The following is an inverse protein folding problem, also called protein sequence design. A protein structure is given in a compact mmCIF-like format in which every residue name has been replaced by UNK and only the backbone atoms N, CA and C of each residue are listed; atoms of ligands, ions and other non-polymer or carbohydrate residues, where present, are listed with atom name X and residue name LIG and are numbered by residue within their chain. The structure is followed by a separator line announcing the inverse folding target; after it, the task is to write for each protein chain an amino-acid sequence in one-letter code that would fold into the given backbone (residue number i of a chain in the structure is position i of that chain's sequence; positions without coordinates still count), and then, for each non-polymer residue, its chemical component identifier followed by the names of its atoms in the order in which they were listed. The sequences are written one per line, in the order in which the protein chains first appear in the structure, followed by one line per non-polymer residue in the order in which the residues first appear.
data_IF_397142363197
#
_entry.id   IF_397142363197
#
_cell.length_a   1.000
_cell.length_b   1.000
_cell.length_c   1.000
_cell.angle_alpha   90.00
_cell.angle_beta   90.00
_cell.angle_gamma   90.00
#
_symmetry.space_group_name_H-M   'P 1'
#
loop_
_entity.id
_entity.type
_entity.pdbx_description
1 polymer ?
#
# COMPACT_ATOMS: atom_id res chain seq x y z
N UNK A 1 4.05 14.37 -13.43
CA UNK A 1 4.53 13.42 -12.96
C UNK A 1 3.26 12.03 -12.78
N UNK A 2 2.59 11.88 -12.98
CA UNK A 2 1.75 11.05 -13.12
C UNK A 2 1.61 10.30 -14.27
N UNK A 3 2.14 10.85 -15.64
CA UNK A 3 2.68 9.52 -16.62
C UNK A 3 4.09 8.72 -15.93
N UNK A 4 5.17 9.73 -15.49
CA UNK A 4 6.33 9.30 -15.39
C UNK A 4 6.15 7.81 -14.02
N UNK A 5 4.94 8.12 -13.02
CA UNK A 5 5.04 7.18 -12.14
C UNK A 5 3.78 5.87 -12.82
N UNK A 6 3.52 5.94 -13.37
CA UNK A 6 2.59 4.93 -14.21
C UNK A 6 3.38 4.45 -15.17
N UNK A 7 4.71 5.08 -15.57
CA UNK A 7 5.41 3.90 -16.21
C UNK A 7 6.21 3.52 -15.44
N UNK A 8 6.90 4.11 -14.31
CA UNK A 8 7.40 3.24 -13.32
C UNK A 8 7.10 2.01 -12.79
N UNK A 9 5.72 1.96 -12.52
CA UNK A 9 4.84 1.09 -11.86
C UNK A 9 4.58 -0.28 -12.95
N UNK A 10 4.44 0.15 -14.42
CA UNK A 10 4.25 -0.62 -15.61
C UNK A 10 5.53 -1.47 -16.04
N UNK A 11 6.53 -0.60 -16.31
CA UNK A 11 7.67 -1.12 -16.55
C UNK A 11 9.01 -1.45 -15.95
N UNK A 12 9.06 -0.81 -14.49
CA UNK A 12 10.07 -0.59 -14.02
C UNK A 12 10.86 0.36 -14.16
N UNK A 13 11.78 0.21 -13.20
CA UNK A 13 12.68 1.30 -13.75
C UNK A 13 13.81 1.79 -14.77
N UNK A 14 14.23 0.07 -14.76
CA UNK A 14 15.21 -0.09 -16.01
C UNK A 14 14.80 0.00 -17.20
N UNK A 15 13.84 0.00 -17.70
CA UNK A 15 13.25 -0.14 -18.77
C UNK A 15 12.41 1.49 -19.29
N UNK A 16 12.34 2.41 -17.90
CA UNK A 16 12.00 3.93 -18.51
C UNK A 16 13.68 4.49 -18.55
N UNK A 17 12.96 5.64 -19.45
CA UNK A 17 14.17 6.71 -19.86
C UNK A 17 13.14 7.92 -20.09
N UNK A 18 14.05 8.86 -19.53
CA UNK A 18 13.79 10.24 -19.61
C UNK A 18 12.92 10.82 -21.38
N UNK A 19 13.68 9.94 -22.28
CA UNK A 19 12.60 10.30 -24.04
C UNK A 19 11.55 9.56 -23.82
N UNK A 20 11.53 8.08 -23.13
CA UNK A 20 10.11 7.47 -22.57
C UNK A 20 9.00 8.17 -22.41
N UNK A 21 9.72 8.81 -21.06
CA UNK A 21 8.60 9.55 -20.55
C UNK A 21 8.51 11.15 -21.04
N UNK A 22 9.30 11.55 -22.04
CA UNK A 22 8.90 12.43 -22.99
C UNK A 22 7.78 12.79 -23.69
N UNK A 23 8.25 11.38 -24.76
CA UNK A 23 6.81 10.61 -25.51
C UNK A 23 5.85 10.47 -24.82
N UNK A 24 5.54 9.59 -24.04
CA UNK A 24 4.17 9.43 -23.68
C UNK A 24 3.78 10.89 -22.68
N UNK A 25 4.29 11.98 -22.31
CA UNK A 25 3.60 13.14 -21.62
C UNK A 25 3.45 14.02 -22.50
N UNK A 26 4.22 14.09 -23.89
CA UNK A 26 3.56 14.99 -24.49
C UNK A 26 3.99 16.27 -24.47
N UNK A 27 5.55 16.25 -23.90
CA UNK A 27 6.35 17.62 -23.65
C UNK A 27 7.87 17.00 -24.00
N UNK A 28 8.30 18.39 -24.39
CA UNK A 28 10.08 18.52 -24.92
C UNK A 28 10.72 17.59 -23.99
N UNK A 29 11.87 16.78 -24.25
CA UNK A 29 12.96 16.17 -23.61
C UNK A 29 13.54 17.68 -23.04
N UNK A 30 13.56 18.57 -23.61
CA UNK A 30 14.24 19.70 -22.70
C UNK A 30 13.85 20.23 -21.72
N UNK A 31 12.51 20.04 -21.67
CA UNK A 31 11.97 20.30 -20.33
C UNK A 31 11.52 19.77 -19.48
N UNK A 32 11.42 18.42 -19.90
CA UNK A 32 12.08 17.49 -18.75
C UNK A 32 12.98 17.44 -17.82
N UNK A 33 14.09 17.64 -18.44
CA UNK A 33 15.35 17.56 -18.01
C UNK A 33 15.62 18.99 -17.37
N UNK A 34 14.59 20.28 -17.87
CA UNK A 34 15.20 21.70 -16.93
C UNK A 34 14.00 21.30 -15.70
N UNK A 35 13.33 20.61 -15.54
CA UNK A 35 12.34 20.89 -14.42
C UNK A 35 12.84 19.28 -13.74
N UNK A 36 12.74 18.68 -13.77
CA UNK A 36 13.32 17.49 -13.02
C UNK A 36 14.64 16.78 -13.38
N UNK A 37 15.39 17.48 -14.21
CA UNK A 37 16.88 16.96 -14.40
C UNK A 37 16.90 15.18 -14.63
N UNK A 38 17.33 14.58 -13.41
CA UNK A 38 17.91 13.25 -13.98
C UNK A 38 16.45 11.80 -13.82
N UNK A 39 16.49 10.77 -14.56
CA UNK A 39 15.34 9.98 -14.02
C UNK A 39 15.80 9.27 -12.25
N UNK A 40 16.65 9.28 -11.98
CA UNK A 40 17.14 9.03 -10.64
C UNK A 40 15.76 10.14 -9.69
N UNK A 41 16.33 11.57 -9.97
CA UNK A 41 15.36 12.73 -9.45
C UNK A 41 13.71 12.75 -9.85
N UNK A 42 13.82 12.55 -10.84
CA UNK A 42 12.23 11.77 -11.14
C UNK A 42 11.39 10.84 -10.12
N UNK A 43 11.91 9.29 -9.80
CA UNK A 43 11.93 8.60 -9.14
C UNK A 43 12.17 9.12 -7.66
N UNK A 44 12.73 9.78 -7.00
CA UNK A 44 13.10 10.06 -6.03
C UNK A 44 11.50 10.86 -5.41
N UNK A 45 11.44 12.10 -6.37
CA UNK A 45 10.50 12.95 -6.45
C UNK A 45 9.44 12.26 -6.70
N UNK A 46 8.64 11.02 -7.04
CA UNK A 46 7.58 9.98 -7.10
C UNK A 46 7.52 9.67 -5.66
N UNK A 47 8.78 9.24 -5.08
CA UNK A 47 8.57 8.24 -3.92
C UNK A 47 8.59 9.10 -3.04
N UNK A 48 9.25 10.39 -2.77
CA UNK A 48 8.19 11.55 -1.78
C UNK A 48 6.70 11.95 -2.27
N UNK A 49 6.43 11.58 -3.06
CA UNK A 49 5.20 12.24 -3.27
C UNK A 49 3.69 11.59 -2.57
N UNK A 50 4.93 9.97 -3.24
CA UNK A 50 3.51 8.61 -2.66
C UNK A 50 4.09 8.30 -1.21
N UNK A 51 5.46 8.37 -0.74
CA UNK A 51 5.27 8.77 1.14
C UNK A 51 4.87 9.63 1.81
N UNK A 52 4.84 10.83 1.33
CA UNK A 52 3.40 12.36 1.69
C UNK A 52 2.35 11.40 2.05
N UNK A 53 1.68 10.95 0.82
CA UNK A 53 0.40 10.16 0.64
C UNK A 53 -0.05 9.59 1.85
N UNK A 54 0.95 8.46 1.71
CA UNK A 54 0.82 7.16 2.84
C UNK A 54 0.91 8.02 3.74
N UNK A 55 1.26 8.88 4.63
CA UNK A 55 1.68 9.26 5.79
C UNK A 55 -0.12 10.00 5.83
N UNK A 56 -0.50 10.74 4.93
CA UNK A 56 -1.50 11.27 5.49
C UNK A 56 -3.01 10.21 5.17
N UNK A 57 -2.58 9.04 4.52
CA UNK A 57 -3.67 8.01 4.67
C UNK A 57 -3.54 6.85 6.13
N UNK A 58 -3.07 7.41 6.07
CA UNK A 58 -2.37 6.12 8.22
C UNK A 58 -2.86 7.31 9.02
N UNK A 59 -2.71 8.37 8.70
CA UNK A 59 -3.49 9.50 9.74
C UNK A 59 -4.62 9.27 9.68
N UNK A 60 -5.12 9.45 8.48
CA UNK A 60 -6.75 9.64 8.33
C UNK A 60 -7.21 8.39 8.50
N UNK A 61 -6.93 7.12 8.42
CA UNK A 61 -7.49 5.89 8.57
C UNK A 61 -7.43 5.95 10.28
N UNK A 62 -6.68 6.16 10.86
CA UNK A 62 -6.45 5.78 12.38
C UNK A 62 -7.41 7.06 12.80
N UNK A 63 -7.64 8.27 12.22
CA UNK A 63 -8.78 8.86 13.01
C UNK A 63 -9.77 8.62 12.88
N UNK A 64 -10.34 8.15 11.68
CA UNK A 64 -11.71 7.42 11.63
C UNK A 64 -11.83 6.21 12.74
N UNK A 65 -11.25 5.53 13.80
CA UNK A 65 -11.44 5.14 14.53
C UNK A 65 -11.49 5.76 16.29
N UNK A 66 -13.11 5.44 16.45
CA UNK A 66 -13.40 5.88 17.50
C UNK A 66 -12.36 5.39 19.07
N UNK A 67 -12.19 6.98 19.83
CA UNK A 67 -11.35 6.55 20.83
C UNK A 67 -11.36 5.06 21.48
N UNK A 68 -12.60 4.83 21.90
CA UNK A 68 -13.51 3.79 23.13
C UNK A 68 -13.24 2.65 22.22
N UNK A 69 -12.60 2.44 21.13
CA UNK A 69 -12.78 1.26 20.23
C UNK A 69 -11.43 0.64 20.87
N UNK A 70 -11.41 -1.18 21.31
CA UNK A 70 -10.64 -1.75 21.54
C UNK A 70 -9.25 -1.82 21.14
N UNK A 71 -8.56 -1.82 21.59
CA UNK A 71 -6.95 -1.91 20.92
C UNK A 71 -6.63 -3.11 19.90
N UNK A 72 -7.19 -4.23 20.05
CA UNK A 72 -6.72 -5.37 19.33
C UNK A 72 -8.06 -5.16 17.76
N UNK A 73 -9.52 -4.65 18.12
CA UNK A 73 -10.03 -3.94 17.28
C UNK A 73 -9.64 -2.95 16.20
N UNK A 74 -8.91 -1.74 17.06
CA UNK A 74 -7.58 -1.12 16.54
C UNK A 74 -6.95 -1.56 15.24
N UNK A 75 -6.43 -2.54 16.03
CA UNK A 75 -5.02 -2.78 15.49
C UNK A 75 -5.54 -3.67 13.98
N UNK A 76 -6.68 -4.39 14.41
CA UNK A 76 -7.46 -5.19 13.19
C UNK A 76 -7.97 -4.17 12.11
N UNK A 77 -8.96 -3.13 12.37
CA UNK A 77 -9.44 -2.33 11.79
C UNK A 77 -7.93 -1.64 10.76
N UNK A 78 -6.93 -1.24 11.14
CA UNK A 78 -6.02 -0.15 10.89
C UNK A 78 -5.08 -1.19 9.28
N UNK A 79 -4.91 -2.77 10.08
CA UNK A 79 -3.90 -3.89 9.46
C UNK A 79 -5.19 -4.04 7.95
N UNK A 80 -6.17 -4.52 8.09
CA UNK A 80 -6.92 -4.53 7.07
C UNK A 80 -7.73 -3.56 6.26
N UNK A 81 -7.86 -2.39 7.13
CA UNK A 81 -8.10 -1.21 5.92
C UNK A 81 -6.90 -0.72 5.11
N UNK A 82 -5.39 -0.69 5.91
CA UNK A 82 -4.08 -0.37 4.86
C UNK A 82 -4.08 -1.57 3.93
N UNK A 83 -4.38 -2.98 3.94
CA UNK A 83 -4.27 -3.96 2.85
C UNK A 83 -5.38 -3.57 1.82
N UNK A 84 -6.70 -3.01 2.26
CA UNK A 84 -7.64 -2.68 1.35
C UNK A 84 -7.22 -1.33 0.19
N UNK A 85 -6.50 -0.70 1.09
CA UNK A 85 -5.78 0.67 0.66
C UNK A 85 -4.65 0.37 -0.75
N UNK A 86 -3.84 -0.99 -0.05
CA UNK A 86 -2.46 -1.12 -1.24
C UNK A 86 -2.91 -2.25 -2.64
N UNK A 87 -4.68 -2.90 -2.00
CA UNK A 87 -5.03 -3.41 -3.36
C UNK A 87 -5.52 -2.49 -4.35
N UNK A 88 -6.28 -1.33 -3.58
CA UNK A 88 -7.02 -0.45 -4.56
C UNK A 88 -6.01 0.71 -5.29
N UNK A 89 -4.80 0.68 -4.65
CA UNK A 89 -3.73 1.82 -4.70
C UNK A 89 -2.67 0.75 -5.49
N UNK A 90 -2.21 0.23 -6.18
CA UNK A 90 -1.15 -0.99 -5.90
C UNK A 90 0.34 0.19 -6.48
N UNK A 91 -0.03 1.47 -6.85
CA UNK A 91 1.42 1.78 -7.07
C UNK A 91 2.80 1.91 -5.64
N UNK A 92 2.10 2.11 -4.44
CA UNK A 92 3.32 2.18 -3.70
C UNK A 92 3.61 1.02 -3.81
N UNK A 93 3.23 -0.28 -3.56
CA UNK A 93 3.89 -1.43 -3.66
C UNK A 93 4.42 -2.21 -4.97
N UNK A 94 4.28 -1.47 -6.28
CA UNK A 94 4.77 -1.83 -7.28
C UNK A 94 6.15 -0.99 -7.44
N UNK A 95 5.91 0.55 -6.88
CA UNK A 95 7.68 0.86 -7.01
C UNK A 95 8.00 0.40 -5.59
N UNK A 96 7.94 -0.07 -4.93
CA UNK A 96 8.75 -0.73 -3.45
C UNK A 96 9.61 -2.09 -4.02
N UNK A 97 8.41 -2.72 -5.21
CA UNK A 97 9.25 -4.42 -5.67
C UNK A 97 10.03 -4.12 -6.17
N UNK A 98 9.81 -3.18 -7.35
CA UNK A 98 11.05 -2.51 -8.25
C UNK A 98 12.54 -2.25 -7.95
N UNK A 99 12.36 -1.40 -6.25
CA UNK A 99 13.34 -1.00 -5.95
C UNK A 99 14.26 -2.28 -5.55
N UNK A 100 12.84 -2.76 -4.38
CA UNK A 100 13.71 -4.15 -3.99
C UNK A 100 14.76 -5.11 -4.88
N UNK A 101 14.64 -5.05 -6.66
CA UNK A 101 15.24 -5.82 -7.35
C UNK A 101 16.30 -5.04 -7.89
N UNK A 102 16.83 -4.28 -7.41
CA UNK A 102 17.53 -3.61 -7.67
C UNK A 102 18.99 -3.38 -6.71
N UNK A 103 18.76 -4.21 -5.79
CA UNK A 103 20.31 -4.09 -5.09
C UNK A 103 20.87 -2.86 -4.98
N UNK A 104 20.78 -2.08 -4.41
CA UNK A 104 21.11 -0.23 -4.36
C UNK A 104 20.73 0.63 -3.24
N UNK A 105 21.09 1.84 -3.65
CA UNK A 105 20.27 3.08 -2.91
C UNK A 105 18.52 3.32 -2.88
N UNK A 106 18.10 2.77 -4.14
CA UNK A 106 16.46 3.05 -3.73
C UNK A 106 15.92 2.71 -2.53
N UNK A 107 16.67 1.12 -2.34
CA UNK A 107 16.07 0.05 -1.31
C UNK A 107 16.34 1.06 0.34
N UNK A 108 17.66 1.52 0.16
CA UNK A 108 17.90 2.66 1.61
C UNK A 108 17.14 3.52 1.46
N UNK A 109 16.84 4.23 0.31
CA UNK A 109 15.85 5.24 0.62
C UNK A 109 14.36 4.92 0.87
N UNK A 110 13.86 3.84 0.61
CA UNK A 110 12.71 3.41 1.01
C UNK A 110 12.81 3.15 2.64
N UNK A 111 13.46 2.71 2.83
CA UNK A 111 14.08 2.34 4.54
C UNK A 111 14.18 3.63 5.13
N UNK A 112 15.04 4.11 5.21
CA UNK A 112 15.19 5.36 5.77
C UNK A 112 13.96 6.85 5.66
N UNK A 113 13.13 6.52 4.67
CA UNK A 113 12.23 7.34 5.18
C UNK A 113 11.29 7.34 5.98
N UNK A 114 11.23 6.03 7.30
CA UNK A 114 10.43 6.09 7.95
C UNK A 114 10.61 7.09 9.15
N UNK A 115 9.29 7.50 9.40
CA UNK A 115 9.31 9.07 10.15
C UNK A 115 8.46 8.72 11.06
N UNK A 116 7.25 10.29 11.47
CA UNK A 116 6.51 9.86 12.82
C UNK A 116 5.09 8.84 12.89
N UNK A 117 4.94 8.82 11.50
CA UNK A 117 3.97 7.53 10.93
C UNK A 117 3.93 6.32 11.86
N UNK A 118 5.49 6.04 11.61
CA UNK A 118 5.88 4.86 12.28
C UNK A 118 5.71 4.80 13.51
N UNK A 119 5.66 5.93 14.43
CA UNK A 119 6.11 5.56 15.63
C UNK A 119 4.45 5.46 16.32
N UNK A 120 3.75 6.17 15.43
CA UNK A 120 1.94 6.00 15.64
C UNK A 120 1.50 4.85 15.38
N UNK A 121 1.91 3.93 14.50
CA UNK A 121 1.69 2.51 14.08
C UNK A 121 2.07 1.43 15.12
N UNK A 122 3.41 1.50 15.57
CA UNK A 122 4.47 1.21 17.05
C UNK A 122 3.01 1.39 17.93
N UNK A 123 2.89 2.58 18.38
CA UNK A 123 2.20 2.63 19.73
C UNK A 123 1.15 2.37 19.65
N UNK A 124 0.20 1.96 18.42
CA UNK A 124 -0.89 1.42 18.35
C UNK A 124 -0.80 -0.48 18.55
N UNK A 125 0.39 -1.03 18.28
CA UNK A 125 0.89 -2.26 18.46
C UNK A 125 1.34 -2.31 20.02
N UNK A 126 1.58 -1.44 20.57
CA UNK A 126 2.21 -1.67 22.09
C UNK A 126 1.10 -1.40 23.04
N UNK A 127 -0.35 -0.80 22.73
CA UNK A 127 -1.21 -0.51 23.30
C UNK A 127 -2.01 -1.90 23.39
N UNK A 128 -1.58 -2.48 22.84
CA UNK A 128 -2.80 -3.93 22.08
C UNK A 128 -1.77 -4.87 23.44
N UNK A 129 -0.21 -4.77 22.71
CA UNK A 129 0.51 -5.76 23.75
C UNK A 129 0.18 -5.63 25.20
N UNK A 130 0.42 -4.38 25.71
CA UNK A 130 0.00 -3.88 27.44
C UNK A 130 -1.26 -4.67 27.78
N UNK A 131 -2.06 -4.68 26.60
CA UNK A 131 -3.79 -5.47 27.42
C UNK A 131 -3.83 -6.72 26.85
N UNK A 132 -2.70 -7.30 25.96
CA UNK A 132 -2.92 -8.49 25.72
C UNK A 132 -1.14 -9.37 25.82
N UNK A 133 -0.85 -9.36 26.82
CA UNK A 133 0.39 -9.79 26.94
C UNK A 133 0.94 -11.60 26.59
N UNK A 134 -0.23 -12.16 26.61
CA UNK A 134 -0.24 -13.65 26.29
C UNK A 134 -0.13 -14.34 24.84
N UNK A 135 -0.70 -12.91 23.98
CA UNK A 135 -0.46 -13.52 22.54
C UNK A 135 0.11 -11.91 21.83
N UNK A 136 1.62 -11.50 22.29
CA UNK A 136 1.48 -10.40 21.83
C UNK A 136 1.94 -10.56 20.45
N UNK A 137 1.90 -9.22 20.05
CA UNK A 137 1.87 -9.35 18.07
C UNK A 137 3.39 -7.91 17.79
N UNK A 138 4.13 -8.89 16.67
CA UNK A 138 5.46 -8.14 16.50
C UNK A 138 4.98 -7.30 15.01
N UNK A 139 5.11 -5.75 15.38
CA UNK A 139 4.99 -5.18 14.43
C UNK A 139 5.44 -5.31 12.46
N UNK A 140 6.87 -5.23 12.55
CA UNK A 140 7.54 -5.86 11.73
C UNK A 140 6.37 -7.21 10.81
N UNK A 141 6.53 -8.30 11.42
CA UNK A 141 5.80 -9.47 11.41
C UNK A 141 4.42 -8.93 10.66
N UNK A 142 3.48 -8.13 11.28
CA UNK A 142 2.21 -7.88 10.84
C UNK A 142 2.51 -6.79 8.93
N UNK A 143 3.73 -5.53 9.12
CA UNK A 143 4.22 -5.24 8.39
C UNK A 143 4.75 -5.83 6.88
N UNK A 144 5.60 -7.13 7.22
CA UNK A 144 5.66 -8.19 6.49
C UNK A 144 4.61 -9.12 5.90
N UNK A 145 3.78 -9.32 6.82
CA UNK A 145 2.54 -9.88 6.09
C UNK A 145 1.86 -8.94 4.97
N UNK A 146 1.43 -7.73 5.84
CA UNK A 146 0.88 -6.37 4.95
C UNK A 146 1.38 -6.67 3.43
N UNK A 147 2.84 -6.14 3.19
CA UNK A 147 3.59 -6.60 2.03
C UNK A 147 3.17 -7.45 1.28
N UNK A 148 3.47 -8.87 1.90
CA UNK A 148 3.33 -9.88 1.07
C UNK A 148 1.89 -10.12 0.33
N UNK A 149 0.60 -9.59 0.83
CA UNK A 149 -0.37 -9.93 0.62
C UNK A 149 -0.83 -8.63 -0.64
N UNK A 150 -0.29 -7.07 -0.16
CA UNK A 150 0.00 -6.52 -1.17
C UNK A 150 0.48 -6.86 -2.57
N UNK A 151 1.78 -7.13 -2.12
CA UNK A 151 2.55 -7.93 -3.82
C UNK A 151 1.24 -8.86 -4.60
N UNK A 152 0.82 -9.36 -3.40
CA UNK A 152 0.60 -10.74 -4.29
C UNK A 152 -0.54 -10.03 -5.27
N UNK A 153 -1.39 -9.24 -4.68
CA UNK A 153 -2.64 -8.25 -5.62
C UNK A 153 -2.26 -7.72 -6.46
N UNK A 154 -1.42 -7.11 -6.53
CA UNK A 154 -0.55 -5.74 -7.15
C UNK A 154 0.42 -7.17 -8.67
N UNK A 155 1.16 -7.81 -8.31
CA UNK A 155 2.15 -8.41 -9.23
C UNK A 155 1.71 -9.99 -9.65
N UNK A 156 0.57 -10.57 -8.61
CA UNK A 156 0.30 -11.62 -9.06
C UNK A 156 -1.15 -12.34 -9.65
N UNK A 157 -1.43 -10.88 -10.50
CA UNK A 157 -3.27 -10.78 -10.89
C UNK A 157 -3.39 -12.41 -11.88
N UNK A 158 -2.90 -12.76 -12.47
CA UNK A 158 -2.98 -14.10 -13.25
C UNK A 158 -3.20 -15.16 -12.43
N UNK A 159 -2.46 -15.40 -11.45
CA UNK A 159 -2.25 -16.34 -10.49
C UNK A 159 -3.62 -16.00 -9.63
N UNK A 160 -3.51 -15.20 -9.23
CA UNK A 160 -5.19 -14.53 -8.39
C UNK A 160 -6.24 -15.16 -9.03
N UNK A 161 -6.54 -14.48 -10.06
CA UNK A 161 -7.62 -15.09 -10.97
C UNK A 161 -7.79 -16.69 -11.30
N UNK A 162 -6.34 -17.12 -11.34
CA UNK A 162 -6.27 -18.88 -11.52
C UNK A 162 -6.90 -19.44 -10.23
N UNK A 163 -6.44 -19.10 -8.51
CA UNK A 163 -7.03 -19.50 -7.90
C UNK A 163 -8.26 -19.63 -7.54
N UNK A 164 -9.02 -18.88 -8.17
CA UNK A 164 -10.68 -19.07 -8.07
C UNK A 164 -11.26 -18.89 -9.05
N UNK A 165 -10.86 -19.80 -10.37
CA UNK A 165 -11.10 -20.01 -11.47
C UNK A 165 -12.55 -21.03 -11.38
N UNK A 166 -12.51 -21.61 -10.67
CA UNK A 166 -13.66 -22.66 -10.86
C UNK A 166 -14.98 -22.26 -9.85
N UNK A 167 -14.42 -20.41 -9.18
CA UNK A 167 -15.54 -20.14 -8.69
C UNK A 167 -15.99 -18.65 -8.93
N UNK A 168 -15.37 -17.95 -10.13
CA UNK A 168 -15.82 -16.48 -10.32
C UNK A 168 -14.37 -16.46 -11.49
N UNK A 169 -14.95 -15.95 -12.43
CA UNK A 169 -14.02 -15.15 -13.28
C UNK A 169 -14.13 -13.44 -13.28
N UNK A 170 -14.74 -12.72 -12.23
CA UNK A 170 -14.96 -11.37 -11.88
C UNK A 170 -13.64 -11.66 -11.02
N UNK A 171 -12.76 -10.08 -11.35
CA UNK A 171 -11.85 -9.90 -10.73
C UNK A 171 -12.12 -9.35 -9.28
N UNK A 172 -13.15 -8.37 -8.72
CA UNK A 172 -13.47 -8.07 -7.83
C UNK A 172 -13.66 -8.87 -6.80
N UNK A 173 -14.39 -9.69 -7.52
CA UNK A 173 -14.56 -11.40 -6.13
C UNK A 173 -13.33 -11.94 -5.91
N UNK A 174 -12.59 -12.20 -6.56
CA UNK A 174 -10.74 -12.33 -6.30
C UNK A 174 -10.39 -11.78 -5.87
N UNK A 175 -10.48 -10.23 -5.79
CA UNK A 175 -9.64 -9.46 -4.65
C UNK A 175 -10.03 -9.19 -3.49
N UNK A 176 -11.51 -9.27 -3.42
CA UNK A 176 -12.28 -9.76 -1.82
C UNK A 176 -11.60 -10.85 -1.05
N UNK A 177 -11.85 -11.91 -1.85
CA UNK A 177 -11.02 -13.22 -1.60
C UNK A 177 -9.86 -13.02 -1.16
N UNK A 178 -9.12 -12.79 -1.68
CA UNK A 178 -7.60 -12.68 -1.39
C UNK A 178 -7.28 -11.51 -0.26
N UNK A 179 -8.27 -10.27 -0.04
CA UNK A 179 -8.27 -9.60 1.23
C UNK A 179 -8.55 -10.72 2.19
N UNK A 180 -9.75 -11.14 2.06
CA UNK A 180 -10.16 -12.28 2.88
C UNK A 180 -9.51 -13.08 3.58
N UNK A 181 -8.47 -13.49 3.35
CA UNK A 181 -8.09 -14.32 3.66
C UNK A 181 -6.43 -13.74 4.36
N UNK A 182 -6.07 -12.16 3.99
CA UNK A 182 -5.19 -11.48 5.02
C UNK A 182 -6.30 -11.33 6.75
N UNK A 183 -7.58 -10.65 6.24
CA UNK A 183 -8.14 -10.54 7.11
C UNK A 183 -8.69 -11.57 7.89
N UNK A 184 -8.77 -12.66 7.59
CA UNK A 184 -9.03 -13.76 8.70
C UNK A 184 -7.53 -14.13 9.51
N UNK A 185 -6.85 -14.01 8.62
CA UNK A 185 -5.48 -14.41 9.59
C UNK A 185 -5.32 -13.31 10.52
N UNK A 186 -5.41 -12.09 10.69
CA UNK A 186 -5.72 -11.20 11.59
C UNK A 186 -6.29 -11.19 12.25
N UNK A 187 -7.55 -11.09 12.22
CA UNK A 187 -8.98 -11.73 12.84
C UNK A 187 -8.50 -12.91 13.69
N UNK A 188 -8.26 -13.67 13.56
CA UNK A 188 -7.60 -14.73 14.39
C UNK A 188 -6.98 -14.75 15.62
N UNK A 189 -5.69 -13.74 15.18
CA UNK A 189 -4.55 -13.49 15.81
C UNK A 189 -5.13 -12.52 16.74
N UNK A 190 -6.01 -11.69 16.62
CA UNK A 190 -6.34 -10.63 17.11
C UNK A 190 -7.44 -11.07 18.13
N UNK A 191 -7.56 -12.02 17.64
CA UNK A 191 -9.08 -12.64 18.69
C UNK A 191 -10.14 -11.91 18.23
N UNK A 192 -10.31 -11.44 17.66
CA UNK A 192 -11.33 -10.57 17.07
C UNK A 192 -12.62 -11.22 16.43
N UNK A 193 -14.11 -10.74 17.76
CA UNK A 193 -15.16 -11.51 17.40
C UNK A 193 -16.34 -10.71 15.96
N UNK A 194 -17.04 -12.07 15.28
CA UNK A 194 -18.08 -11.88 14.09
C UNK A 194 -18.66 -10.77 13.92
N UNK A 195 -19.29 -10.01 15.32
CA UNK A 195 -19.52 -8.80 15.20
C UNK A 195 -18.99 -7.88 14.67
N UNK A 196 -17.47 -7.83 15.32
CA UNK A 196 -16.41 -6.63 14.57
C UNK A 196 -15.63 -6.86 12.89
N UNK A 197 -15.96 -8.02 12.80
CA UNK A 197 -15.40 -8.49 11.30
C UNK A 197 -16.07 -8.29 10.30
N UNK A 198 -15.16 -7.37 9.34
CA UNK A 198 -15.31 -6.37 7.87
C UNK A 198 -15.73 -7.81 6.98
N UNK A 199 -16.85 -7.55 6.00
CA UNK A 199 -17.71 -8.52 4.79
C UNK A 199 -17.95 -7.78 3.94
N UNK A 200 -16.63 -6.82 3.24
CA UNK A 200 -17.05 -6.19 1.92
C UNK A 200 -17.32 -7.02 0.97
N UNK A 201 -18.41 -6.33 -0.42
CA UNK A 201 -18.57 -7.33 -1.30
C UNK A 201 -17.68 -6.37 -2.59
N UNK A 202 -17.05 -5.75 -2.50
CA UNK A 202 -15.75 -4.87 -3.09
C UNK A 202 -14.72 -4.76 -2.11
N UNK A 203 -13.56 -4.44 -2.25
CA UNK A 203 -12.26 -4.29 -1.34
C UNK A 203 -12.39 -2.34 -1.56
N UNK A 204 -12.78 -1.67 -2.51
CA UNK A 204 -12.97 -0.45 -2.51
C UNK A 204 -14.07 0.57 -1.53
N UNK A 205 -15.03 -0.19 -1.04
CA UNK A 205 -15.67 -0.06 0.25
C UNK A 205 -15.01 0.26 1.04
N UNK A 206 -14.27 -0.51 1.50
CA UNK A 206 -12.92 -0.26 2.31
C UNK A 206 -12.08 0.92 2.55
N UNK A 207 -11.87 1.47 1.38
CA UNK A 207 -10.86 2.61 0.81
C UNK A 207 -11.51 4.48 1.06
N UNK A 208 -10.29 4.85 1.99
CA UNK A 208 -11.15 5.96 2.18
C UNK A 208 -10.25 6.74 1.28
N UNK A 209 -11.17 7.91 0.24
CA UNK A 209 -10.78 9.24 -0.65
C UNK A 209 -10.07 10.44 0.64
N UNK A 210 -8.20 10.53 0.02
CA UNK A 210 -7.38 11.12 0.85
C UNK A 210 -7.11 12.24 -0.29
N UNK A 211 -7.61 13.49 0.20
CA UNK A 211 -6.81 14.26 -1.10
C UNK A 211 -5.20 14.30 -1.09
N UNK A 212 -4.45 13.50 -2.72
CA UNK A 212 -3.30 13.71 -3.44
C UNK A 212 -3.20 15.00 -3.01
N UNK A 213 -2.05 15.64 -2.79
CA UNK A 213 -1.62 16.79 -3.75
C UNK A 213 -1.64 16.29 -5.27
N UNK A 214 -1.16 15.00 -5.87
CA UNK A 214 -1.52 14.90 -6.96
C UNK A 214 -2.99 14.53 -7.52
N UNK A 215 -3.64 15.77 -8.53
CA UNK A 215 -4.69 15.47 -9.43
C UNK A 215 -4.72 14.32 -9.58
N UNK A 216 -6.17 14.29 -9.06
CA UNK A 216 -7.53 12.87 -8.91
C UNK A 216 -6.74 11.65 -8.60
N UNK A 217 -7.06 11.17 -7.32
CA UNK A 217 -6.59 9.20 -7.16
C UNK A 217 -7.23 8.67 -8.48
N UNK A 218 -6.24 7.80 -8.78
CA UNK A 218 -6.05 6.76 -9.70
C UNK A 218 -7.67 6.14 -9.51
N UNK A 219 -8.65 6.00 -10.58
CA UNK A 219 -10.07 5.17 -10.02
C UNK A 219 -9.94 3.85 -10.98
#
# INVERSE_FOLDING_TARGET
MTVAAEMFCELGYERVSIRNISERAGVSHSLIRHHFGSKEQIWYGISDHLHAYMQKYIRYLLDQLPEDTPANVKVYRFAVGMLAHCIVIPQPIQLIADAMRQENEFFDYFIDSTGEIESIVFKLVDDYNANSPQTPLIMHELKWKLMMFAHGSACMLPMLKETWSQETTDLDECLVKHWSLFEAQVANELSIGEQDRLKPTKVDELVYQVECDWGECPR
#
